data_IF_753546008415
#
_entry.id   IF_753546008415
#
_cell.length_a   1.000
_cell.length_b   1.000
_cell.length_c   1.000
_cell.angle_alpha   90.00
_cell.angle_beta   90.00
_cell.angle_gamma   90.00
#
_symmetry.space_group_name_H-M   'P 1'
#
loop_
_entity.id
_entity.type
_entity.pdbx_description
1 polymer ?
#
# COMPACT_ATOMS: atom_id res chain seq x y z
N UNK A 1 -58.38 14.93 50.48
CA UNK A 1 -57.31 14.53 49.84
C UNK A 1 -57.26 14.35 48.72
N UNK A 2 -56.28 15.81 48.41
CA UNK A 2 -56.33 16.21 46.57
C UNK A 2 -55.13 16.06 46.12
N UNK A 3 -55.04 15.51 45.10
CA UNK A 3 -53.88 15.00 44.15
C UNK A 3 -53.56 15.98 43.57
N UNK A 4 -52.50 16.29 43.56
CA UNK A 4 -51.43 17.46 43.06
C UNK A 4 -50.46 16.58 42.18
N UNK A 5 -50.89 16.67 40.39
CA UNK A 5 -50.35 15.92 39.76
C UNK A 5 -49.13 17.03 39.59
N UNK A 6 -47.63 17.03 39.93
CA UNK A 6 -46.59 18.20 39.59
C UNK A 6 -46.43 17.27 38.35
N UNK A 7 -46.57 18.20 37.10
CA UNK A 7 -45.68 17.99 35.72
C UNK A 7 -44.57 18.58 35.78
N UNK A 8 -43.56 17.60 35.86
CA UNK A 8 -42.04 18.29 35.77
C UNK A 8 -41.74 17.73 33.95
N UNK A 9 -41.70 19.65 33.40
CA UNK A 9 -41.18 19.31 32.07
C UNK A 9 -39.57 19.57 31.89
N UNK A 10 -39.04 18.13 31.86
CA UNK A 10 -38.10 17.84 31.87
C UNK A 10 -37.51 18.64 30.34
N UNK A 11 -36.91 19.63 30.31
CA UNK A 11 -36.00 20.56 29.39
C UNK A 11 -34.96 19.91 29.04
N UNK A 12 -35.03 18.94 28.03
CA UNK A 12 -33.85 18.00 27.11
C UNK A 12 -33.12 19.39 26.42
N UNK A 13 -32.05 20.23 27.21
CA UNK A 13 -31.21 20.36 26.78
C UNK A 13 -30.29 19.92 25.03
N UNK A 14 -31.26 20.12 23.89
CA UNK A 14 -30.16 19.72 23.00
C UNK A 14 -28.85 20.23 22.74
N UNK A 15 -27.58 19.52 23.22
CA UNK A 15 -26.30 20.08 22.74
C UNK A 15 -26.59 20.08 21.42
N UNK A 16 -26.71 21.00 20.66
CA UNK A 16 -25.85 21.24 19.21
C UNK A 16 -24.78 21.08 19.61
N UNK A 17 -23.96 19.96 18.83
CA UNK A 17 -22.66 19.82 18.51
C UNK A 17 -22.24 21.09 17.83
N UNK A 18 -21.61 21.71 17.70
CA UNK A 18 -21.32 23.15 17.04
C UNK A 18 -20.53 22.16 15.58
N UNK A 19 -20.88 22.17 14.61
CA UNK A 19 -20.19 21.91 13.32
C UNK A 19 -19.02 22.67 13.13
N UNK A 20 -18.36 22.57 13.47
CA UNK A 20 -16.56 23.15 13.40
C UNK A 20 -16.86 23.37 11.68
N UNK A 21 -16.67 24.89 11.59
CA UNK A 21 -16.81 25.25 10.07
C UNK A 21 -15.34 24.61 9.35
N UNK A 22 -15.78 24.11 8.36
CA UNK A 22 -14.86 23.94 7.45
C UNK A 22 -14.16 25.20 6.93
N UNK A 23 -12.24 24.92 7.03
CA UNK A 23 -11.61 25.86 6.40
C UNK A 23 -11.45 26.16 5.41
N UNK A 24 -11.55 27.24 4.13
CA UNK A 24 -11.32 27.01 3.15
C UNK A 24 -10.62 28.29 2.70
N UNK A 25 -9.76 26.89 2.13
CA UNK A 25 -9.41 26.17 1.29
C UNK A 25 -9.40 24.92 2.07
N UNK A 26 -9.33 23.69 2.54
CA UNK A 26 -9.22 22.48 3.19
C UNK A 26 -7.96 22.41 3.07
N UNK A 27 -7.55 22.49 4.83
CA UNK A 27 -6.22 21.40 5.00
C UNK A 27 -5.87 20.63 4.53
N UNK A 28 -4.37 20.49 4.06
CA UNK A 28 -4.05 18.73 3.43
C UNK A 28 -4.51 18.38 4.17
N UNK A 29 -5.50 16.69 3.69
CA UNK A 29 -5.62 15.55 3.76
C UNK A 29 -4.36 14.40 3.70
N UNK A 30 -3.97 14.40 4.87
CA UNK A 30 -2.87 13.23 4.39
C UNK A 30 -3.82 11.48 5.08
N UNK A 31 -3.20 10.63 3.75
CA UNK A 31 -3.99 9.16 4.10
C UNK A 31 -2.49 8.59 4.11
N UNK A 32 -2.15 8.20 5.30
CA UNK A 32 -1.01 7.37 4.63
C UNK A 32 -1.13 5.55 5.19
N UNK A 33 -0.47 4.79 4.75
CA UNK A 33 -0.63 3.40 4.44
C UNK A 33 0.43 2.53 5.20
N UNK A 34 0.11 1.79 6.28
CA UNK A 34 1.32 1.11 6.16
C UNK A 34 1.08 -0.76 6.24
N UNK A 35 2.06 -1.37 5.84
CA UNK A 35 1.56 -2.55 5.66
C UNK A 35 2.34 -3.46 6.63
N UNK A 36 2.37 -4.43 7.40
CA UNK A 36 2.94 -5.44 7.97
C UNK A 36 2.95 -6.73 8.14
N UNK A 37 3.78 -7.75 7.59
CA UNK A 37 3.77 -9.44 7.77
C UNK A 37 4.20 -9.90 9.00
N UNK A 38 3.49 -10.44 9.58
CA UNK A 38 4.03 -10.71 11.12
C UNK A 38 4.92 -12.27 10.20
N UNK A 39 6.01 -12.65 11.32
CA UNK A 39 7.47 -13.22 11.19
C UNK A 39 6.94 -14.87 11.28
N UNK A 40 5.21 -15.30 11.39
CA UNK A 40 5.07 -16.41 11.24
C UNK A 40 3.92 -16.91 9.89
N UNK A 41 3.94 -15.56 9.07
CA UNK A 41 3.65 -16.05 7.37
C UNK A 41 2.19 -16.43 8.03
N UNK A 42 1.26 -16.02 8.65
CA UNK A 42 0.02 -16.57 8.28
C UNK A 42 -1.14 -14.56 8.34
N UNK A 43 -0.31 -14.20 8.66
CA UNK A 43 -1.53 -12.18 8.47
C UNK A 43 -0.51 -11.60 7.80
N UNK A 44 -0.92 -10.18 7.15
CA UNK A 44 -0.49 -9.20 7.12
C UNK A 44 -1.34 -8.25 7.47
N UNK A 45 -0.77 -7.32 7.95
CA UNK A 45 -1.59 -6.00 9.15
C UNK A 45 -1.45 -4.94 8.34
N UNK A 46 -2.98 -4.42 8.04
CA UNK A 46 -2.63 -2.76 7.48
C UNK A 46 -3.03 -1.79 8.32
N UNK A 47 -1.91 -0.81 8.47
CA UNK A 47 -2.16 0.54 9.59
C UNK A 47 -3.33 1.58 7.98
N UNK A 48 -3.63 2.15 8.29
CA UNK A 48 -4.23 3.13 7.86
C UNK A 48 -4.87 4.48 8.62
N UNK A 49 -3.97 5.14 8.22
CA UNK A 49 -3.50 7.04 9.15
C UNK A 49 -4.50 8.21 8.83
N UNK A 50 -5.53 8.33 8.73
CA UNK A 50 -6.43 9.25 8.07
C UNK A 50 -6.39 10.55 8.76
N UNK A 51 -5.81 12.00 8.37
CA UNK A 51 -5.65 13.79 9.55
C UNK A 51 -6.73 14.46 8.26
N UNK A 52 -7.85 14.70 9.08
CA UNK A 52 -9.06 15.63 8.67
C UNK A 52 -8.84 17.23 8.38
N UNK A 53 -9.05 17.11 6.68
CA UNK A 53 -10.48 18.27 6.87
C UNK A 53 -10.74 17.61 5.46
N UNK A 54 -11.54 16.77 5.63
CA UNK A 54 -12.42 15.90 4.09
C UNK A 54 -13.45 16.60 3.47
N UNK A 55 -13.71 16.82 2.39
CA UNK A 55 -14.46 17.44 1.50
C UNK A 55 -15.97 15.93 1.45
N UNK A 56 -16.99 16.98 2.49
CA UNK A 56 -18.29 16.00 2.20
C UNK A 56 -18.47 15.27 1.04
N UNK A 57 -18.11 15.59 0.06
CA UNK A 57 -18.30 14.28 -1.16
C UNK A 57 -17.60 13.01 -0.80
N UNK A 58 -16.47 13.03 -0.02
CA UNK A 58 -15.91 11.78 0.59
C UNK A 58 -16.70 10.96 1.79
N UNK A 59 -16.69 9.67 0.78
CA UNK A 59 -17.96 8.96 1.98
C UNK A 59 -17.10 8.20 2.67
N UNK A 60 -15.98 7.68 2.03
CA UNK A 60 -14.72 7.06 3.07
C UNK A 60 -13.32 6.34 2.35
N UNK A 61 -13.18 5.26 2.81
CA UNK A 61 -11.89 4.60 2.24
C UNK A 61 -11.95 3.04 1.82
N UNK A 62 -11.67 2.49 0.62
CA UNK A 62 -11.47 1.35 -0.19
C UNK A 62 -10.04 1.17 -0.06
N UNK A 63 -9.72 -0.18 0.50
CA UNK A 63 -8.68 -0.81 0.22
C UNK A 63 -8.17 -1.35 -0.99
N UNK A 64 -6.92 -1.61 -1.65
CA UNK A 64 -7.00 -2.50 -2.58
C UNK A 64 -5.83 -3.37 -2.26
N UNK A 65 -5.27 -4.45 -2.76
CA UNK A 65 -4.47 -5.45 -2.99
C UNK A 65 -4.32 -5.61 -4.23
N UNK A 66 -2.95 -5.67 -4.80
CA UNK A 66 -2.49 -6.30 -6.75
C UNK A 66 -1.00 -7.30 -5.46
N UNK A 67 -0.49 -8.05 -6.32
CA UNK A 67 0.42 -8.96 -6.56
C UNK A 67 1.66 -7.85 -7.03
N UNK A 68 2.79 -7.78 -6.52
CA UNK A 68 3.88 -7.42 -7.18
C UNK A 68 4.68 -8.22 -8.28
N UNK A 69 4.90 -7.39 -10.07
CA UNK A 69 5.38 -8.41 -11.07
C UNK A 69 3.90 -9.01 -11.67
N UNK A 70 2.86 -9.11 -10.80
CA UNK A 70 1.52 -9.82 -12.19
C UNK A 70 0.86 -8.48 -12.71
N UNK A 71 0.58 -8.51 -13.73
CA UNK A 71 -0.62 -7.88 -14.55
C UNK A 71 -1.95 -8.00 -14.26
N UNK A 72 -2.16 -8.65 -13.08
CA UNK A 72 -3.90 -8.80 -12.35
C UNK A 72 -4.38 -7.65 -11.63
N UNK A 73 -5.42 -7.46 -12.12
CA UNK A 73 -6.09 -6.54 -11.65
C UNK A 73 -6.10 -6.56 -10.46
N UNK A 74 -6.29 -5.21 -9.35
CA UNK A 74 -6.11 -5.19 -8.03
C UNK A 74 -7.49 -5.73 -6.93
N UNK A 75 -7.54 -6.61 -6.04
CA UNK A 75 -8.64 -6.75 -5.47
C UNK A 75 -9.11 -5.77 -4.01
N UNK A 76 -10.00 -5.53 -4.39
CA UNK A 76 -10.87 -5.03 -2.84
C UNK A 76 -10.96 -5.57 -1.79
N UNK A 77 -10.08 -5.18 -0.89
CA UNK A 77 -9.98 -6.37 0.47
C UNK A 77 -11.06 -5.62 1.61
N UNK A 78 -11.44 -4.48 1.35
CA UNK A 78 -12.84 -3.78 2.55
C UNK A 78 -13.93 -4.56 1.38
N UNK A 79 -14.94 -5.31 2.81
CA UNK A 79 -16.81 -4.83 2.42
C UNK A 79 -17.33 -3.96 2.13
N UNK A 80 -16.80 -2.99 2.96
CA UNK A 80 -17.22 -1.59 3.52
C UNK A 80 -16.50 -0.27 3.74
N UNK A 81 -16.39 0.53 2.86
CA UNK A 81 -15.69 1.71 2.91
C UNK A 81 -15.31 1.92 4.57
N UNK A 82 -13.52 1.95 4.94
CA UNK A 82 -13.57 2.75 6.01
C UNK A 82 -14.19 4.02 6.22
N UNK A 83 -14.41 4.71 7.44
CA UNK A 83 -15.29 6.13 7.86
C UNK A 83 -14.39 6.88 7.83
N UNK A 84 -14.95 7.88 7.23
CA UNK A 84 -13.97 9.27 7.04
C UNK A 84 -13.74 9.26 8.29
N UNK A 85 -14.05 9.26 10.06
CA UNK A 85 -13.73 9.52 11.06
C UNK A 85 -14.38 11.04 11.11
N UNK A 86 -13.91 11.69 12.29
CA UNK A 86 -14.53 13.06 13.05
C UNK A 86 -12.98 13.66 12.66
N UNK A 87 -13.18 15.06 12.52
CA UNK A 87 -11.77 15.52 12.62
C UNK A 87 -10.39 14.87 13.27
N UNK A 88 -9.50 14.29 13.58
CA UNK A 88 -8.08 13.80 14.39
C UNK A 88 -7.20 12.42 12.93
N UNK A 89 -6.65 12.02 13.89
CA UNK A 89 -6.30 11.02 13.28
C UNK A 89 -6.85 9.78 13.45
N UNK A 90 -7.66 8.79 12.92
CA UNK A 90 -7.82 7.40 12.75
C UNK A 90 -6.96 6.43 12.32
N UNK A 91 -6.90 5.42 13.22
CA UNK A 91 -6.15 4.33 12.85
C UNK A 91 -6.63 3.24 12.12
N UNK A 92 -7.13 2.46 11.18
CA UNK A 92 -7.80 0.99 10.88
C UNK A 92 -6.73 -0.06 10.56
N UNK A 93 -6.94 -1.11 11.68
CA UNK A 93 -6.41 -2.55 11.28
C UNK A 93 -6.92 -3.30 10.75
N UNK A 94 -6.32 -3.62 9.28
CA UNK A 94 -7.07 -4.77 8.72
C UNK A 94 -6.42 -5.77 8.82
N UNK A 95 -6.71 -7.18 8.73
CA UNK A 95 -5.76 -8.84 8.23
C UNK A 95 -6.51 -9.17 7.16
N UNK A 96 -5.75 -9.38 5.86
CA UNK A 96 -6.04 -9.42 4.50
C UNK A 96 -5.84 -11.48 4.68
N UNK A 97 -6.77 -11.84 5.10
CA UNK A 97 -6.98 -13.75 5.07
C UNK A 97 -6.34 -13.79 3.93
N UNK A 98 -6.55 -13.40 2.28
CA UNK A 98 -6.34 -13.39 1.04
C UNK A 98 -4.91 -13.65 0.64
N UNK A 99 -4.08 -13.28 1.96
CA UNK A 99 -2.54 -13.32 1.28
C UNK A 99 -2.05 -14.51 1.61
N UNK A 100 -1.48 -15.53 0.50
CA UNK A 100 -1.54 -16.65 0.90
C UNK A 100 -0.05 -17.64 0.35
N UNK A 101 0.80 -16.09 0.36
CA UNK A 101 2.23 -16.63 -0.32
C UNK A 101 3.31 -16.08 0.39
N UNK A 102 4.19 -16.84 1.28
CA UNK A 102 5.54 -16.59 2.28
C UNK A 102 6.46 -15.83 0.97
N UNK A 103 6.34 -15.62 -0.20
CA UNK A 103 7.56 -15.67 -1.33
C UNK A 103 7.02 -14.15 -2.02
N UNK A 104 5.68 -13.36 -2.09
CA UNK A 104 5.40 -12.89 -2.71
C UNK A 104 5.05 -11.18 -1.95
N UNK A 105 5.07 -10.52 -2.31
CA UNK A 105 5.48 -8.95 -2.62
C UNK A 105 4.02 -8.77 -2.72
N UNK A 106 3.36 -8.46 -2.01
CA UNK A 106 1.49 -7.48 -1.83
C UNK A 106 1.70 -5.87 -2.16
N UNK A 107 1.36 -5.33 -2.67
CA UNK A 107 1.01 -4.00 -2.80
C UNK A 107 -0.17 -3.63 -2.08
N UNK A 108 -0.58 -2.46 -1.55
CA UNK A 108 -1.43 -2.16 -0.49
C UNK A 108 -1.69 -0.89 -1.50
N UNK A 109 -2.84 -0.21 -1.71
CA UNK A 109 -3.36 0.84 -2.03
C UNK A 109 -4.65 1.12 -1.09
N UNK A 110 -4.62 2.88 -1.07
CA UNK A 110 -5.72 3.68 -0.04
C UNK A 110 -6.44 4.37 -1.58
N UNK A 111 -7.84 4.11 -1.62
CA UNK A 111 -9.10 4.52 -2.54
C UNK A 111 -9.61 5.51 -1.98
N UNK A 112 -9.77 6.83 -2.06
CA UNK A 112 -10.82 7.49 -1.77
C UNK A 112 -12.13 7.30 -2.36
N UNK A 113 -13.26 7.51 -1.88
CA UNK A 113 -14.13 6.92 -2.66
C UNK A 113 -15.39 7.62 -2.23
N UNK A 114 -16.71 7.82 -3.07
CA UNK A 114 -17.81 8.71 -2.86
C UNK A 114 -18.90 7.57 -2.25
N UNK A 115 -19.88 7.94 -2.19
CA UNK A 115 -21.47 6.98 -1.84
C UNK A 115 -21.46 5.81 -2.23
N UNK A 116 -21.55 6.01 -2.98
CA UNK A 116 -21.55 5.35 -4.65
C UNK A 116 -20.26 4.24 -4.50
N UNK A 117 -19.20 4.26 -4.00
CA UNK A 117 -17.95 3.51 -4.05
C UNK A 117 -17.43 4.10 -5.11
N UNK A 118 -17.58 5.11 -6.20
CA UNK A 118 -16.47 5.52 -7.27
C UNK A 118 -15.27 6.33 -6.51
N UNK A 119 -14.13 5.90 -7.49
CA UNK A 119 -13.14 6.38 -6.81
C UNK A 119 -13.16 8.06 -7.39
N UNK A 120 -12.91 8.85 -6.55
CA UNK A 120 -12.27 10.27 -6.53
C UNK A 120 -10.89 10.37 -6.15
N UNK A 121 -10.44 10.50 -7.83
CA UNK A 121 -9.25 10.57 -7.92
C UNK A 121 -8.54 12.14 -7.24
N UNK A 122 -7.72 11.60 -6.42
CA UNK A 122 -7.17 12.77 -5.61
C UNK A 122 -6.14 13.75 -6.00
N UNK A 123 -5.38 13.29 -7.14
CA UNK A 123 -4.23 13.85 -7.93
C UNK A 123 -4.06 15.38 -8.54
N UNK A 124 -6.32 15.99 -8.65
CA UNK A 124 -6.70 16.65 -9.28
C UNK A 124 -7.68 17.76 -8.68
N UNK A 125 -8.30 17.14 -7.75
CA UNK A 125 -9.37 18.18 -7.27
C UNK A 125 -9.30 18.04 -5.31
N UNK A 126 -8.37 16.59 -4.91
CA UNK A 126 -8.23 16.86 -3.38
C UNK A 126 -6.86 16.66 -2.85
N UNK A 127 -5.96 17.32 -2.35
CA UNK A 127 -4.50 17.12 -1.88
C UNK A 127 -4.63 16.23 -0.35
N UNK A 128 -4.62 14.92 -1.19
CA UNK A 128 -4.17 13.86 -0.44
C UNK A 128 -3.28 12.87 -1.45
N UNK A 129 -2.38 12.89 -0.23
CA UNK A 129 -1.26 11.61 -0.85
C UNK A 129 -1.98 10.58 -0.71
N UNK A 130 -1.95 9.60 -1.81
CA UNK A 130 -2.23 8.01 -2.23
C UNK A 130 -1.39 7.18 -1.12
N UNK A 131 -1.81 6.61 0.24
CA UNK A 131 -1.01 6.05 0.42
C UNK A 131 -0.73 3.90 0.01
N UNK A 132 0.38 3.89 -0.61
CA UNK A 132 0.95 3.02 -0.92
C UNK A 132 1.19 2.26 0.14
N UNK A 133 1.57 0.88 -0.02
CA UNK A 133 2.57 -0.05 1.56
C UNK A 133 2.93 -1.42 0.65
N UNK A 134 4.13 -2.02 0.87
CA UNK A 134 4.39 -3.21 0.28
C UNK A 134 4.69 -3.94 1.42
N UNK A 135 3.91 -4.58 1.34
CA UNK A 135 4.29 -6.38 2.40
C UNK A 135 4.45 -7.64 2.08
N UNK A 136 5.20 -7.87 2.80
CA UNK A 136 5.65 -9.72 2.45
C UNK A 136 5.94 -10.41 3.80
N UNK A 137 5.17 -11.81 3.99
CA UNK A 137 5.31 -12.60 4.97
C UNK A 137 6.26 -13.73 4.96
N UNK A 138 7.14 -13.76 5.55
CA UNK A 138 8.13 -15.34 5.94
C UNK A 138 9.25 -15.24 5.03
N UNK A 139 9.51 -15.48 3.86
CA UNK A 139 10.67 -15.07 2.80
C UNK A 139 10.88 -13.73 2.03
N UNK A 140 12.32 -13.46 1.54
CA UNK A 140 12.59 -12.38 0.75
C UNK A 140 11.74 -12.88 -0.42
N UNK A 141 10.89 -11.81 -0.70
CA UNK A 141 9.86 -11.87 -2.44
C UNK A 141 11.09 -11.10 -3.26
N UNK A 142 10.36 -11.81 -4.45
CA UNK A 142 11.04 -11.92 -6.35
C UNK A 142 10.53 -10.02 -6.18
N UNK A 143 11.16 -8.91 -6.76
CA UNK A 143 10.84 -7.83 -6.50
C UNK A 143 11.01 -7.41 -7.91
N UNK A 144 11.76 -8.13 -8.95
CA UNK A 144 11.74 -7.77 -10.53
C UNK A 144 12.75 -8.97 -10.78
N UNK A 145 12.00 -9.34 -12.29
CA UNK A 145 13.54 -9.45 -13.44
C UNK A 145 12.93 -8.69 -14.38
N UNK A 146 14.71 -8.32 -14.67
CA UNK A 146 15.17 -7.58 -15.71
C UNK A 146 16.82 -7.22 -15.73
N UNK A 147 16.60 -6.23 -16.80
CA UNK A 147 18.10 -5.24 -16.58
C UNK A 147 18.24 -4.22 -15.92
N UNK A 148 19.44 -3.98 -15.17
CA UNK A 148 19.93 -2.72 -14.63
C UNK A 148 20.92 -1.86 -15.48
N UNK A 149 20.36 -0.35 -15.49
CA UNK A 149 21.05 0.93 -16.17
C UNK A 149 21.24 1.60 -15.04
N UNK A 150 22.67 2.45 -15.38
CA UNK A 150 23.03 3.66 -14.53
C UNK A 150 22.13 4.50 -15.24
N UNK A 151 20.63 4.80 -14.38
CA UNK A 151 19.67 5.73 -14.11
C UNK A 151 20.14 7.13 -13.73
N UNK A 152 19.28 7.34 -12.92
CA UNK A 152 19.46 8.69 -11.99
C UNK A 152 21.14 8.75 -11.51
N UNK A 153 21.69 9.86 -11.57
CA UNK A 153 22.28 10.61 -10.17
C UNK A 153 22.57 9.70 -8.77
N UNK A 154 20.98 9.92 -8.29
CA UNK A 154 21.05 9.12 -7.01
C UNK A 154 19.97 8.12 -6.93
N UNK A 155 19.76 7.12 -8.09
CA UNK A 155 19.34 5.19 -8.28
C UNK A 155 19.96 4.70 -9.35
N UNK A 156 20.35 3.72 -9.20
CA UNK A 156 20.25 2.77 -10.52
C UNK A 156 18.20 2.38 -11.06
N UNK A 157 18.90 2.54 -12.11
CA UNK A 157 16.90 2.21 -13.03
C UNK A 157 16.68 1.01 -13.13
N UNK A 158 15.79 0.26 -12.75
CA UNK A 158 15.64 -1.56 -12.86
C UNK A 158 14.72 -1.58 -14.26
N UNK A 159 14.87 -2.07 -15.19
CA UNK A 159 13.99 -2.25 -16.12
C UNK A 159 13.47 -3.61 -16.13
N UNK A 160 12.21 -3.92 -16.12
CA UNK A 160 11.91 -5.09 -15.67
C UNK A 160 11.59 -5.45 -17.29
N UNK A 161 11.73 -6.93 -17.21
CA UNK A 161 11.26 -7.78 -18.16
C UNK A 161 10.04 -7.38 -18.73
N UNK A 162 9.16 -7.58 -20.07
CA UNK A 162 8.15 -7.60 -20.86
C UNK A 162 7.50 -9.63 -20.72
N UNK A 163 6.46 -9.57 -20.48
CA UNK A 163 5.25 -9.02 -19.57
C UNK A 163 4.82 -8.45 -18.68
N UNK A 164 5.99 -8.57 -17.56
CA UNK A 164 5.85 -8.15 -16.42
C UNK A 164 5.34 -6.75 -16.35
N UNK A 165 4.57 -6.54 -14.68
CA UNK A 165 3.92 -5.96 -14.26
C UNK A 165 4.76 -5.52 -12.96
N UNK A 166 6.30 -5.30 -13.21
CA UNK A 166 6.59 -4.85 -11.97
C UNK A 166 6.60 -3.53 -11.75
N UNK A 167 6.40 -2.94 -10.60
CA UNK A 167 6.45 -1.63 -10.17
C UNK A 167 7.71 -1.24 -10.71
N UNK A 168 7.73 0.13 -11.21
CA UNK A 168 9.07 0.69 -11.28
C UNK A 168 9.60 0.82 -9.90
N UNK A 169 10.98 0.73 -9.42
CA UNK A 169 11.96 0.34 -8.06
C UNK A 169 13.13 1.03 -8.61
N UNK A 170 13.15 1.75 -7.56
CA UNK A 170 14.87 2.62 -7.75
C UNK A 170 15.60 1.67 -6.91
N UNK A 171 17.07 1.26 -7.39
CA UNK A 171 17.84 0.79 -6.47
C UNK A 171 19.34 1.88 -5.91
N UNK A 172 19.31 2.09 -4.78
CA UNK A 172 20.33 2.55 -4.37
C UNK A 172 21.89 2.80 -5.15
N UNK A 173 22.73 3.50 -5.76
CA UNK A 173 24.23 3.84 -6.51
C UNK A 173 25.15 2.75 -5.16
N UNK A 174 25.97 2.22 -5.30
CA UNK A 174 26.93 1.38 -4.53
C UNK A 174 26.42 0.36 -3.97
N UNK A 175 25.42 -0.12 -4.13
CA UNK A 175 25.38 -1.39 -3.93
C UNK A 175 26.20 -2.42 -4.59
N UNK A 176 26.85 -3.36 -3.35
CA UNK A 176 27.79 -3.82 -4.13
C UNK A 176 27.27 -5.49 -5.08
N UNK A 177 25.73 -5.60 -4.99
CA UNK A 177 25.28 -6.97 -5.25
C UNK A 177 24.69 -6.45 -6.74
N UNK A 178 24.27 -5.04 -7.05
CA UNK A 178 24.19 -4.71 -8.08
C UNK A 178 24.79 -4.28 -8.99
N UNK A 179 25.86 -3.50 -8.44
CA UNK A 179 27.08 -2.64 -9.38
C UNK A 179 27.78 -3.72 -10.05
N UNK A 180 27.67 -5.09 -10.53
CA UNK A 180 28.50 -5.94 -11.32
C UNK A 180 27.22 -5.87 -12.43
N UNK A 181 26.23 -5.77 -12.22
CA UNK A 181 25.47 -6.13 -13.62
C UNK A 181 24.85 -4.90 -14.33
N UNK A 182 25.11 -3.75 -13.36
CA UNK A 182 24.78 -2.17 -13.84
C UNK A 182 25.41 -1.86 -15.23
N UNK A 183 24.33 -1.53 -16.29
CA UNK A 183 25.23 -1.59 -18.12
C UNK A 183 25.46 -2.91 -18.61
N UNK A 184 25.39 -3.61 -18.28
CA UNK A 184 26.19 -5.05 -18.85
C UNK A 184 25.00 -5.43 -19.67
N UNK A 185 24.02 -5.49 -19.42
CA UNK A 185 22.46 -5.98 -20.25
C UNK A 185 22.57 -7.51 -19.62
N UNK A 186 22.94 -8.16 -19.21
CA UNK A 186 22.90 -9.20 -18.24
C UNK A 186 21.20 -9.51 -17.37
N UNK A 187 20.49 -10.02 -17.93
CA UNK A 187 18.96 -10.13 -17.05
C UNK A 187 19.25 -10.80 -15.81
N UNK A 188 18.93 -10.14 -14.82
CA UNK A 188 18.56 -10.32 -13.02
C UNK A 188 17.32 -10.95 -13.21
N UNK A 189 17.36 -11.61 -11.92
CA UNK A 189 16.33 -11.74 -10.66
C UNK A 189 16.49 -10.96 -9.64
N UNK A 190 15.90 -9.86 -9.07
CA UNK A 190 16.36 -9.15 -7.62
C UNK A 190 15.46 -9.80 -5.96
N UNK A 191 15.49 -9.85 -5.25
CA UNK A 191 15.51 -10.08 -4.32
C UNK A 191 15.33 -9.37 -3.48
N UNK A 192 14.45 -9.11 -2.39
CA UNK A 192 15.12 -8.08 -1.18
C UNK A 192 13.64 -7.65 -0.86
N UNK A 193 13.16 -6.38 -0.39
CA UNK A 193 12.05 -5.66 0.26
C UNK A 193 12.01 -4.14 -0.87
N UNK A 194 10.72 -4.03 -0.72
CA UNK A 194 10.38 -2.67 -1.50
C UNK A 194 9.64 -1.65 -0.04
N UNK A 195 10.86 -0.15 0.25
CA UNK A 195 10.19 0.90 1.20
C UNK A 195 10.41 1.47 0.32
N UNK A 196 9.09 2.99 0.50
CA UNK A 196 8.84 4.05 -0.06
C UNK A 196 8.59 5.36 0.48
N UNK A 197 9.37 6.43 0.23
CA UNK A 197 9.12 7.50 0.98
C UNK A 197 9.28 8.74 -0.13
N UNK A 198 9.08 9.74 0.03
CA UNK A 198 9.06 11.12 -0.87
C UNK A 198 9.28 11.56 -2.11
N UNK A 199 10.64 11.09 -2.21
CA UNK A 199 11.30 10.43 -3.44
C UNK A 199 11.23 9.76 -4.64
N UNK A 200 10.57 8.21 -3.74
CA UNK A 200 9.95 7.08 -4.48
C UNK A 200 10.14 5.71 -3.80
N UNK A 201 9.70 4.65 -4.36
CA UNK A 201 10.05 3.44 -4.13
C UNK A 201 10.94 2.89 -3.94
N UNK A 202 11.82 2.63 -3.75
CA UNK A 202 13.05 2.02 -3.06
C UNK A 202 13.42 0.34 -3.00
N UNK A 203 14.36 -0.43 -3.46
CA UNK A 203 14.24 -2.07 -3.34
C UNK A 203 15.50 -1.88 -2.37
N UNK A 204 15.16 -2.72 -1.54
CA UNK A 204 16.42 -3.21 -0.83
C UNK A 204 17.19 -4.37 -0.60
N UNK A 205 18.03 -4.34 -1.34
CA UNK A 205 18.49 -5.55 -2.35
C UNK A 205 18.97 -6.94 -1.42
N UNK A 206 18.66 -7.55 -1.29
CA UNK A 206 19.54 -9.12 -0.62
C UNK A 206 19.50 -9.77 -1.30
N UNK A 207 19.51 -10.68 -2.64
CA UNK A 207 19.92 -10.91 -3.45
C UNK A 207 19.96 -10.65 -4.75
N UNK A 208 20.86 -11.21 -5.41
CA UNK A 208 20.92 -10.92 -7.15
C UNK A 208 21.50 -12.21 -7.55
N UNK A 209 20.32 -12.69 -8.61
CA UNK A 209 20.92 -13.96 -9.65
C UNK A 209 20.61 -13.51 -11.10
N UNK A 210 21.54 -14.21 -12.04
CA UNK A 210 21.53 -14.12 -13.34
C UNK A 210 19.85 -15.26 -13.42
N UNK A 211 18.97 -14.57 -14.32
CA UNK A 211 17.91 -15.05 -14.86
C UNK A 211 17.95 -15.20 -16.56
N UNK A 212 16.42 -15.06 -17.13
CA UNK A 212 16.24 -14.84 -18.06
C UNK A 212 14.79 -14.32 -17.89
N UNK A 213 14.45 -13.45 -18.88
CA UNK A 213 12.72 -12.92 -19.41
C UNK A 213 12.14 -14.11 -19.48
N UNK A 214 11.60 -15.04 -18.47
CA UNK A 214 10.92 -15.79 -18.54
C UNK A 214 9.78 -15.24 -17.61
N UNK A 215 8.51 -15.86 -18.13
CA UNK A 215 7.20 -14.89 -17.23
C UNK A 215 7.49 -15.50 -15.89
N UNK A 216 7.42 -14.87 -14.95
CA UNK A 216 7.54 -15.11 -13.40
C UNK A 216 6.20 -16.41 -13.24
N UNK A 217 6.04 -17.15 -13.07
CA UNK A 217 5.53 -18.53 -12.87
C UNK A 217 4.31 -17.96 -12.06
N UNK A 218 3.39 -17.71 -11.54
CA UNK A 218 2.42 -17.16 -10.38
C UNK A 218 2.54 -18.16 -9.49
N UNK A 219 3.53 -19.22 -9.48
CA UNK A 219 3.53 -20.32 -8.73
C UNK A 219 4.34 -19.76 -7.25
N UNK A 220 3.47 -20.42 -5.99
CA UNK A 220 3.93 -20.64 -4.62
C UNK A 220 5.10 -21.96 -4.70
N UNK A 221 6.25 -21.50 -4.92
CA UNK A 221 7.67 -22.78 -4.91
C UNK A 221 8.34 -21.99 -3.72
N UNK A 222 8.51 -23.20 -2.84
CA UNK A 222 9.07 -22.90 -1.58
C UNK A 222 10.76 -22.29 -1.77
N UNK A 223 11.19 -21.35 -1.20
CA UNK A 223 12.47 -21.18 -1.18
C UNK A 223 13.67 -22.49 -1.80
N UNK A 224 13.31 -23.53 -1.17
CA UNK A 224 14.17 -24.47 -1.17
C UNK A 224 14.01 -25.42 -2.46
N UNK A 225 13.39 -24.97 -3.34
CA UNK A 225 12.55 -25.52 -4.54
C UNK A 225 13.29 -24.63 -5.92
N UNK A 226 13.55 -23.36 -4.81
CA UNK A 226 14.05 -22.60 -5.98
C UNK A 226 15.65 -22.37 -5.87
N UNK A 227 16.42 -22.62 -4.71
CA UNK A 227 17.67 -22.47 -4.22
C UNK A 227 18.35 -23.89 -5.24
N UNK A 228 17.67 -25.17 -5.12
CA UNK A 228 17.77 -26.14 -5.84
C UNK A 228 17.86 -25.99 -7.55
N UNK A 229 17.40 -25.21 -8.51
CA UNK A 229 17.67 -24.91 -9.62
C UNK A 229 18.82 -23.97 -9.78
N UNK A 230 19.21 -23.37 -9.23
CA UNK A 230 20.39 -22.50 -9.41
C UNK A 230 21.68 -23.04 -8.52
N UNK A 231 21.73 -24.22 -7.64
CA UNK A 231 23.40 -24.70 -7.30
C UNK A 231 23.32 -26.02 -8.49
#
# INVERSE_FOLDING_TARGET
>A
MRNVLVLICILSASFATASLAQVDPPATTYCWLQATGDPAGTQLTLEVGINDTLDPEVSGFDIYRSINGTCAEAVRITDEPLPRGLVGVHEFYLVDEGAASSATEYIYRVEVVDQDRNFLDGWLEFDYFEGIAFATFGGTPLLGVGTIEDGLTFARDFIPCEPTCFNHIFIEPGNPLIEPYVDTGITVAIYGTTWCNFEGCFANVSFVAQAACEPVPTRTESWSSLKAKFD
#
